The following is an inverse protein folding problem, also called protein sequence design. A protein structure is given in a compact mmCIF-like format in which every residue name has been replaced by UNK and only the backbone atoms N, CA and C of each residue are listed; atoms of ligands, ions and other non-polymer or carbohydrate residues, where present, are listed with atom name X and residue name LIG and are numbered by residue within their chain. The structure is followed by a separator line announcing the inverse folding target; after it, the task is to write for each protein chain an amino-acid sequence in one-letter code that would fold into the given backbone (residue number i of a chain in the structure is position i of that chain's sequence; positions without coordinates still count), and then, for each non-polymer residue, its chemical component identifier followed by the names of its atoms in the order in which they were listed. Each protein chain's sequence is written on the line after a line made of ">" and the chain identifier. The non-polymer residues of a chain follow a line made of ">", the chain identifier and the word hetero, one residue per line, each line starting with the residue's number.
data_IF_936544346516
#
_entry.id   IF_936544346516
#
_cell.length_a   1.000
_cell.length_b   1.000
_cell.length_c   1.000
_cell.angle_alpha   90.00
_cell.angle_beta   90.00
_cell.angle_gamma   90.00
#
_symmetry.space_group_name_H-M   'P 1'
#
loop_
_entity.id
_entity.type
_entity.pdbx_description
1 polymer ?
#
# COMPACT_ATOMS: atom_id res chain seq x y z
N UNK A 1 19.47 -39.10 -20.27
CA UNK A 1 18.15 -37.92 -19.92
C UNK A 1 18.44 -36.69 -19.95
N UNK A 2 19.77 -36.25 -19.19
CA UNK A 2 19.93 -34.68 -18.62
C UNK A 2 19.89 -33.62 -20.06
N UNK A 3 20.94 -34.12 -21.01
CA UNK A 3 20.65 -33.43 -22.50
C UNK A 3 19.71 -33.09 -23.17
N UNK A 4 18.88 -33.46 -22.71
CA UNK A 4 17.17 -33.25 -23.76
C UNK A 4 16.78 -32.17 -22.60
N UNK A 5 16.85 -31.88 -21.74
CA UNK A 5 16.10 -30.54 -20.99
C UNK A 5 17.54 -29.89 -20.82
N UNK A 6 18.71 -30.30 -20.67
CA UNK A 6 19.60 -28.97 -20.98
C UNK A 6 19.59 -27.86 -22.22
N UNK A 7 18.66 -28.54 -23.17
CA UNK A 7 18.46 -27.88 -24.51
C UNK A 7 17.68 -27.07 -24.66
N UNK A 8 16.40 -27.71 -23.93
CA UNK A 8 15.31 -26.89 -24.12
C UNK A 8 15.36 -25.60 -23.06
N UNK A 9 16.47 -25.45 -22.35
CA UNK A 9 16.19 -24.28 -21.38
C UNK A 9 17.42 -23.55 -21.72
N UNK A 10 18.34 -24.21 -22.93
CA UNK A 10 19.35 -23.35 -23.23
C UNK A 10 18.17 -22.56 -24.37
N UNK A 11 17.93 -22.84 -25.25
CA UNK A 11 16.72 -22.66 -26.14
C UNK A 11 15.64 -21.46 -25.66
N UNK A 12 15.28 -21.60 -24.41
CA UNK A 12 14.60 -20.77 -23.90
C UNK A 12 15.23 -19.88 -23.32
N UNK A 13 16.17 -19.54 -22.83
CA UNK A 13 17.59 -18.36 -22.67
C UNK A 13 17.70 -17.68 -24.09
N UNK A 14 17.77 -18.41 -24.90
CA UNK A 14 18.22 -17.64 -26.34
C UNK A 14 16.93 -16.83 -26.86
N UNK A 15 15.64 -17.40 -26.67
CA UNK A 15 15.03 -16.45 -27.13
C UNK A 15 14.21 -15.12 -26.62
N UNK A 16 14.35 -15.51 -24.93
CA UNK A 16 14.69 -14.31 -24.24
C UNK A 16 15.93 -13.44 -24.33
N UNK A 17 16.69 -13.98 -24.26
CA UNK A 17 18.18 -12.89 -24.95
C UNK A 17 17.80 -11.80 -25.80
N UNK A 18 17.49 -12.93 -27.12
CA UNK A 18 16.91 -12.11 -28.55
C UNK A 18 15.62 -11.53 -28.24
N UNK A 19 14.95 -11.37 -27.40
CA UNK A 19 13.36 -10.79 -27.52
C UNK A 19 13.63 -9.52 -26.91
N UNK A 20 14.65 -9.56 -25.56
CA UNK A 20 14.83 -8.88 -25.02
C UNK A 20 15.54 -8.11 -25.37
N UNK A 21 16.96 -8.07 -26.42
CA UNK A 21 18.04 -7.25 -27.38
C UNK A 21 16.81 -6.66 -28.21
N UNK A 22 16.37 -6.92 -29.18
CA UNK A 22 15.40 -6.43 -30.14
C UNK A 22 14.10 -5.60 -28.97
N UNK A 23 13.60 -6.14 -28.17
CA UNK A 23 12.62 -4.77 -27.59
C UNK A 23 13.45 -3.55 -26.55
N UNK A 24 14.53 -3.57 -26.06
CA UNK A 24 15.31 -2.68 -25.74
C UNK A 24 15.72 -1.41 -26.86
N UNK A 25 15.59 -1.61 -28.04
CA UNK A 25 16.33 -0.90 -29.22
C UNK A 25 15.45 0.22 -29.32
N UNK A 26 13.63 0.13 -28.59
CA UNK A 26 12.49 0.94 -28.75
C UNK A 26 12.11 1.38 -27.84
N UNK A 27 12.11 0.29 -26.69
CA UNK A 27 11.22 0.03 -25.45
C UNK A 27 11.84 0.08 -23.77
N UNK A 28 11.63 0.86 -22.95
CA UNK A 28 11.63 0.40 -22.03
C UNK A 28 11.32 -1.10 -21.04
N UNK A 29 12.21 -1.81 -21.19
CA UNK A 29 11.73 -3.38 -20.91
C UNK A 29 12.25 -3.82 -19.80
N UNK A 30 11.47 -4.43 -18.89
CA UNK A 30 11.01 -5.44 -17.97
C UNK A 30 11.01 -6.96 -17.74
N UNK A 31 12.32 -7.44 -17.46
CA UNK A 31 11.94 -8.56 -17.24
C UNK A 31 11.55 -9.47 -16.30
N UNK A 32 10.81 -10.62 -16.54
CA UNK A 32 10.33 -11.19 -15.32
C UNK A 32 10.75 -12.51 -14.96
N UNK A 33 11.53 -12.88 -13.66
CA UNK A 33 11.97 -14.48 -13.52
C UNK A 33 10.79 -15.15 -13.14
N UNK A 34 9.28 -14.70 -12.99
CA UNK A 34 8.60 -16.10 -12.71
C UNK A 34 7.02 -15.33 -13.75
N UNK A 35 7.03 -16.72 -14.33
CA UNK A 35 5.90 -17.05 -15.46
C UNK A 35 4.22 -16.50 -14.58
N UNK A 36 4.58 -15.31 -14.12
CA UNK A 36 3.18 -14.90 -13.37
C UNK A 36 2.46 -14.38 -14.81
N UNK A 37 0.73 -14.85 -15.13
CA UNK A 37 0.74 -13.87 -16.04
C UNK A 37 0.67 -14.19 -17.62
N UNK A 38 1.70 -15.07 -18.03
CA UNK A 38 2.21 -15.39 -19.09
C UNK A 38 3.18 -15.07 -20.31
N UNK A 39 3.40 -13.80 -19.29
CA UNK A 39 4.43 -12.24 -20.05
C UNK A 39 5.82 -12.68 -19.84
N UNK A 40 6.72 -13.05 -20.69
CA UNK A 40 8.56 -12.94 -20.11
C UNK A 40 8.73 -11.12 -20.30
N UNK A 41 7.87 -10.24 -20.89
CA UNK A 41 8.61 -9.10 -20.77
C UNK A 41 7.19 -8.18 -20.79
N UNK A 42 7.59 -7.00 -20.02
CA UNK A 42 6.58 -5.84 -19.91
C UNK A 42 7.32 -4.96 -20.65
N UNK A 43 6.24 -4.08 -21.48
CA UNK A 43 7.11 -3.08 -22.34
C UNK A 43 6.30 -2.11 -22.53
N UNK A 44 7.51 -0.51 -22.53
CA UNK A 44 6.77 0.48 -22.53
C UNK A 44 7.79 1.32 -23.46
N UNK A 45 6.57 2.57 -24.09
CA UNK A 45 7.47 3.53 -24.60
C UNK A 45 8.47 3.89 -24.13
N UNK A 46 9.61 4.67 -24.58
CA UNK A 46 10.49 5.41 -23.91
C UNK A 46 10.46 6.62 -24.39
N UNK A 47 9.13 7.12 -23.63
CA UNK A 47 8.65 8.80 -23.71
C UNK A 47 9.08 8.97 -22.25
N UNK A 48 9.39 10.31 -22.64
CA UNK A 48 10.19 10.87 -21.20
C UNK A 48 8.65 11.77 -20.37
N UNK A 49 7.40 11.67 -20.91
CA UNK A 49 6.67 12.49 -20.07
C UNK A 49 5.81 11.85 -19.46
N UNK A 50 5.81 10.55 -19.51
CA UNK A 50 5.42 9.23 -19.07
C UNK A 50 6.37 8.80 -17.76
N UNK A 51 5.88 8.96 -16.64
CA UNK A 51 6.28 8.37 -15.29
C UNK A 51 5.57 7.61 -14.81
N UNK A 52 6.38 6.36 -13.92
CA UNK A 52 5.38 5.41 -13.09
C UNK A 52 4.90 6.02 -11.80
N UNK A 53 5.21 7.20 -11.94
CA UNK A 53 4.50 7.95 -10.04
C UNK A 53 3.29 8.59 -11.04
N UNK A 54 2.91 8.65 -12.51
CA UNK A 54 1.91 9.90 -12.30
C UNK A 54 0.69 8.82 -12.22
N UNK A 55 -0.06 9.48 -12.45
CA UNK A 55 -1.25 9.41 -11.67
C UNK A 55 -2.37 8.27 -12.67
N UNK A 56 -2.17 8.38 -13.98
CA UNK A 56 -2.95 7.28 -15.47
C UNK A 56 -1.23 6.43 -15.39
N UNK A 57 -1.47 4.82 -14.74
CA UNK A 57 -0.95 3.85 -15.59
C UNK A 57 0.05 3.91 -16.37
N UNK A 58 1.56 3.82 -16.19
CA UNK A 58 1.91 3.57 -17.88
C UNK A 58 1.29 2.90 -18.89
N UNK A 59 1.59 2.96 -20.09
CA UNK A 59 1.16 2.10 -21.07
C UNK A 59 1.75 1.06 -21.31
N UNK A 60 1.75 -0.33 -21.11
CA UNK A 60 2.42 -1.36 -20.93
C UNK A 60 1.30 -2.47 -22.05
N UNK A 61 2.63 -3.34 -22.99
CA UNK A 61 2.04 -4.36 -23.62
C UNK A 61 2.88 -5.50 -23.06
N UNK A 62 2.30 -7.18 -23.04
CA UNK A 62 2.93 -7.80 -22.60
C UNK A 62 3.86 -8.85 -23.75
N UNK A 63 4.75 -9.10 -23.56
CA UNK A 63 5.30 -9.95 -24.59
C UNK A 63 5.95 -11.07 -23.78
N UNK A 64 5.40 -12.67 -24.85
CA UNK A 64 5.82 -13.97 -24.38
C UNK A 64 6.41 -14.23 -25.74
N UNK A 65 8.24 -14.72 -25.11
CA UNK A 65 8.99 -14.53 -26.10
C UNK A 65 9.16 -16.72 -26.45
N UNK A 66 9.20 -17.25 -27.51
CA UNK A 66 9.30 -18.56 -27.88
C UNK A 66 10.26 -18.69 -28.75
N UNK A 67 10.82 -19.68 -28.46
CA UNK A 67 11.99 -20.10 -29.19
C UNK A 67 11.79 -21.75 -30.09
N UNK A 68 11.96 -21.59 -31.46
CA UNK A 68 11.53 -22.84 -32.51
C UNK A 68 13.09 -22.88 -33.29
N UNK A 69 13.25 -24.31 -32.40
CA UNK A 69 14.74 -25.29 -32.74
C UNK A 69 14.50 -25.58 -34.42
N UNK A 70 13.31 -25.82 -34.70
CA UNK A 70 12.96 -26.65 -36.17
C UNK A 70 11.57 -26.56 -36.28
N UNK A 71 11.17 -26.84 -37.54
CA UNK A 71 9.47 -26.47 -37.83
C UNK A 71 8.64 -27.91 -37.55
N UNK A 72 9.32 -28.59 -36.74
CA UNK A 72 8.48 -29.74 -35.50
C UNK A 72 8.34 -29.56 -34.24
N UNK A 73 8.76 -28.19 -33.83
CA UNK A 73 8.49 -27.79 -32.86
C UNK A 73 6.88 -26.79 -32.63
N UNK A 74 6.72 -27.52 -31.43
CA UNK A 74 5.08 -26.99 -31.18
C UNK A 74 5.17 -26.18 -29.90
N UNK A 75 4.83 -25.02 -29.37
CA UNK A 75 3.98 -23.95 -28.49
C UNK A 75 2.80 -23.91 -28.09
N UNK A 76 2.36 -23.68 -26.86
CA UNK A 76 0.96 -24.14 -25.94
C UNK A 76 0.80 -22.09 -25.40
N UNK A 77 0.30 -21.95 -25.85
CA UNK A 77 -0.52 -20.54 -25.23
C UNK A 77 -1.65 -20.92 -24.39
N UNK A 78 -1.27 -20.83 -22.92
CA UNK A 78 -2.37 -20.45 -22.39
C UNK A 78 -3.76 -19.40 -22.88
N UNK A 79 -5.28 -19.79 -22.82
CA UNK A 79 -6.07 -18.83 -23.37
C UNK A 79 -6.39 -17.61 -22.70
N UNK A 80 -6.00 -17.91 -20.89
CA UNK A 80 -6.41 -16.57 -20.30
C UNK A 80 -5.45 -15.84 -20.65
N UNK A 81 -4.32 -15.72 -21.47
CA UNK A 81 -3.29 -14.61 -21.73
C UNK A 81 -3.65 -13.99 -23.14
N UNK A 82 -4.34 -14.99 -23.74
CA UNK A 82 -5.25 -14.35 -25.04
C UNK A 82 -6.45 -13.80 -24.76
N UNK A 83 -7.46 -14.38 -24.00
CA UNK A 83 -8.84 -13.63 -23.97
C UNK A 83 -8.82 -12.97 -22.84
N UNK A 84 -9.45 -12.07 -22.81
CA UNK A 84 -10.16 -11.26 -21.71
C UNK A 84 -11.48 -12.16 -21.07
N UNK A 85 -12.10 -11.79 -20.34
CA UNK A 85 -13.38 -12.67 -19.43
C UNK A 85 -14.59 -12.66 -20.49
N UNK A 86 -14.60 -11.79 -21.08
CA UNK A 86 -15.14 -11.74 -22.52
C UNK A 86 -15.22 -12.60 -23.47
N UNK A 87 -13.76 -12.82 -23.59
CA UNK A 87 -13.25 -14.05 -24.39
C UNK A 87 -13.00 -13.35 -25.60
N UNK A 88 -13.03 -12.10 -25.53
CA UNK A 88 -12.33 -11.03 -26.92
C UNK A 88 -10.50 -11.20 -26.69
N UNK A 89 -10.15 -10.55 -27.95
CA UNK A 89 -8.68 -11.20 -28.27
C UNK A 89 -8.17 -9.49 -27.04
N UNK A 90 -7.24 -10.03 -25.98
CA UNK A 90 -7.01 -9.07 -24.97
C UNK A 90 -5.74 -8.01 -25.94
N UNK A 91 -6.29 -6.65 -25.91
CA UNK A 91 -5.07 -5.86 -26.50
C UNK A 91 -3.71 -5.82 -25.86
N UNK A 92 -2.69 -5.29 -26.51
CA UNK A 92 -1.05 -5.42 -25.60
C UNK A 92 -0.85 -6.30 -25.67
N UNK A 93 -1.17 -7.45 -25.77
CA UNK A 93 -0.85 -9.70 -25.45
C UNK A 93 0.19 -9.45 -26.89
N UNK A 94 1.44 -10.14 -26.86
CA UNK A 94 2.08 -10.58 -27.95
C UNK A 94 2.91 -11.68 -27.92
N UNK A 95 2.88 -12.22 -28.85
CA UNK A 95 3.78 -13.79 -28.63
C UNK A 95 5.02 -13.36 -29.70
N UNK A 96 6.52 -13.00 -29.42
CA UNK A 96 7.28 -13.08 -30.25
C UNK A 96 8.00 -14.81 -30.24
N UNK A 97 8.31 -15.35 -31.62
CA UNK A 97 9.26 -16.67 -31.75
C UNK A 97 10.44 -16.25 -32.42
N UNK A 98 11.00 -16.83 -32.34
CA UNK A 98 12.75 -16.46 -32.82
C UNK A 98 12.62 -18.16 -33.36
N UNK A 99 13.08 -18.13 -34.89
CA UNK A 99 13.44 -19.57 -35.30
C UNK A 99 14.81 -19.33 -36.53
N UNK A 100 15.87 -20.67 -36.05
CA UNK A 100 17.30 -20.47 -36.89
C UNK A 100 18.66 -20.22 -35.85
N UNK A 101 19.07 -20.36 -36.68
CA UNK A 101 20.60 -19.99 -35.71
C UNK A 101 20.95 -18.53 -35.73
N UNK A 102 22.57 -18.61 -35.11
CA UNK A 102 22.72 -16.59 -35.32
C UNK A 102 22.53 -15.71 -36.70
N UNK A 103 22.18 -16.60 -37.92
CA UNK A 103 22.51 -15.78 -39.07
C UNK A 103 21.58 -15.57 -39.72
N UNK A 104 20.76 -16.49 -39.74
CA UNK A 104 19.40 -16.57 -40.35
C UNK A 104 18.21 -16.65 -39.04
N UNK A 105 18.04 -15.39 -38.29
CA UNK A 105 17.06 -15.12 -37.56
C UNK A 105 15.71 -14.75 -37.62
N UNK A 106 14.74 -16.06 -37.86
CA UNK A 106 13.61 -15.57 -38.62
C UNK A 106 12.23 -15.12 -37.36
N UNK A 107 11.94 -14.04 -37.57
CA UNK A 107 11.12 -13.95 -36.34
C UNK A 107 9.79 -13.45 -36.75
N UNK A 108 8.51 -14.50 -36.22
CA UNK A 108 7.12 -14.10 -35.97
C UNK A 108 6.72 -13.86 -35.06
N UNK A 109 6.15 -12.17 -35.24
CA UNK A 109 4.91 -11.54 -34.29
C UNK A 109 3.40 -12.19 -34.57
N UNK A 110 3.14 -12.40 -33.55
CA UNK A 110 1.94 -12.92 -33.27
C UNK A 110 0.95 -11.59 -32.08
N UNK A 111 0.09 -10.85 -31.98
CA UNK A 111 -0.84 -10.30 -31.72
C UNK A 111 -1.79 -11.58 -31.05
N UNK A 112 -2.58 -11.46 -29.77
CA UNK A 112 -3.12 -11.77 -29.22
C UNK A 112 -4.65 -11.89 -30.59
N UNK A 113 -4.99 -11.22 -31.58
CA UNK A 113 -5.99 -11.19 -32.27
C UNK A 113 -5.81 -12.06 -33.87
N UNK A 114 -4.57 -12.20 -34.14
CA UNK A 114 -3.90 -12.97 -35.10
C UNK A 114 -3.82 -14.32 -33.99
N UNK A 115 -4.10 -14.29 -32.84
CA UNK A 115 -3.51 -16.15 -32.17
C UNK A 115 -4.88 -16.00 -32.32
N UNK A 116 -6.08 -15.27 -31.28
CA UNK A 116 -7.28 -15.71 -31.67
C UNK A 116 -8.27 -16.39 -33.24
N UNK A 117 -7.83 -15.65 -34.19
CA UNK A 117 -8.33 -15.54 -35.42
C UNK A 117 -7.46 -17.10 -36.38
N UNK A 118 -6.32 -16.97 -36.16
CA UNK A 118 -5.38 -18.32 -36.79
C UNK A 118 -5.03 -19.54 -36.62
N UNK A 119 -5.26 -19.81 -35.05
CA UNK A 119 -4.59 -20.67 -34.03
C UNK A 119 -6.11 -21.45 -33.88
N UNK A 120 -6.05 -23.16 -33.59
CA UNK A 120 -6.89 -23.65 -33.09
C UNK A 120 -7.15 -23.65 -31.49
N UNK A 121 -7.83 -23.57 -30.78
CA UNK A 121 -7.81 -23.28 -29.58
C UNK A 121 -8.15 -25.11 -29.19
N UNK A 122 -7.60 -25.47 -27.99
CA UNK A 122 -7.66 -27.23 -27.61
C UNK A 122 -8.71 -26.90 -26.05
N UNK A 123 -9.92 -26.93 -26.36
CA UNK A 123 -11.16 -26.53 -25.27
C UNK A 123 -10.69 -27.58 -23.80
N UNK A 124 -9.75 -28.77 -23.93
CA UNK A 124 -9.74 -29.65 -22.61
C UNK A 124 -8.62 -28.76 -21.90
N UNK A 125 -7.80 -28.81 -22.36
CA UNK A 125 -6.34 -28.11 -22.05
C UNK A 125 -6.55 -26.14 -21.67
N UNK A 126 -7.28 -25.79 -22.50
CA UNK A 126 -7.61 -24.42 -22.34
C UNK A 126 -6.23 -23.92 -23.00
N UNK A 127 -5.52 -24.07 -23.82
CA UNK A 127 -4.81 -23.42 -24.67
C UNK A 127 -4.87 -23.56 -26.45
N UNK A 128 -3.93 -22.12 -26.81
CA UNK A 128 -3.66 -22.31 -28.15
C UNK A 128 -2.84 -22.84 -28.93
N UNK A 129 -2.70 -23.39 -29.26
CA UNK A 129 -1.62 -24.21 -29.70
C UNK A 129 -0.78 -23.91 -31.69
N UNK A 130 0.24 -23.51 -31.06
CA UNK A 130 1.10 -22.63 -32.26
C UNK A 130 1.88 -24.35 -32.33
N UNK A 131 2.02 -24.48 -34.32
CA UNK A 131 2.98 -25.70 -34.46
C UNK A 131 3.68 -25.07 -35.60
N UNK A 132 5.07 -24.73 -35.61
CA UNK A 132 5.99 -24.61 -36.62
C UNK A 132 5.96 -24.54 -37.70
N UNK A 133 5.65 -26.07 -38.05
CA UNK A 133 5.11 -26.34 -40.04
C UNK A 133 4.07 -25.61 -40.19
N UNK A 134 2.94 -25.38 -39.57
CA UNK A 134 1.55 -25.18 -40.37
C UNK A 134 1.53 -23.43 -40.10
N UNK A 135 1.37 -23.14 -39.01
CA UNK A 135 1.41 -21.55 -38.40
C UNK A 135 2.42 -20.54 -38.96
N UNK A 136 3.26 -21.08 -39.07
CA UNK A 136 4.53 -19.91 -39.83
C UNK A 136 4.57 -19.65 -41.44
N UNK A 137 3.03 -19.02 -41.66
CA UNK A 137 2.91 -18.85 -42.63
C UNK A 137 3.85 -17.48 -43.20
N UNK A 138 4.47 -16.64 -44.45
CA UNK A 138 5.23 -15.32 -44.61
C UNK A 138 4.01 -14.26 -44.13
N UNK A 139 2.77 -14.87 -43.75
CA UNK A 139 1.43 -13.30 -43.28
C UNK A 139 2.03 -13.29 -41.47
N UNK A 140 2.90 -13.99 -40.98
CA UNK A 140 3.39 -13.67 -39.70
C UNK A 140 4.94 -13.36 -39.45
N UNK A 141 5.44 -13.62 -40.43
CA UNK A 141 6.85 -13.64 -40.82
C UNK A 141 7.60 -12.05 -40.87
N UNK A 142 8.17 -11.95 -39.79
CA UNK A 142 8.34 -10.44 -39.81
C UNK A 142 10.33 -10.36 -40.33
N UNK A 143 9.94 -9.59 -41.60
CA UNK A 143 11.69 -9.69 -41.95
C UNK A 143 12.79 -8.93 -41.48
N UNK A 144 12.46 -7.79 -41.19
CA UNK A 144 12.75 -7.00 -40.25
C UNK A 144 12.45 -7.16 -38.42
N UNK A 145 13.80 -6.29 -37.29
CA UNK A 145 13.14 -5.88 -36.37
C UNK A 145 12.82 -5.20 -35.90
N UNK A 146 12.54 -4.14 -36.96
CA UNK A 146 12.21 -2.11 -36.86
C UNK A 146 10.19 -2.94 -37.35
N UNK A 147 10.04 -4.17 -38.15
CA UNK A 147 8.74 -4.04 -38.25
C UNK A 147 7.92 -4.80 -37.00
N UNK A 148 8.64 -5.73 -36.31
CA UNK A 148 8.00 -5.84 -34.76
C UNK A 148 7.53 -4.43 -33.96
N UNK A 149 9.05 -3.80 -34.49
CA UNK A 149 9.11 -2.58 -33.02
C UNK A 149 7.61 -1.74 -33.48
N UNK A 150 7.57 -1.06 -34.50
CA UNK A 150 6.70 -0.79 -34.87
C UNK A 150 4.96 -1.38 -34.77
N UNK A 151 5.04 -2.68 -34.96
CA UNK A 151 4.09 -2.98 -34.39
C UNK A 151 3.22 -2.76 -32.71
N UNK A 152 4.58 -3.36 -31.89
CA UNK A 152 3.99 -3.00 -30.67
C UNK A 152 4.45 -1.92 -30.81
N UNK A 153 4.82 -0.94 -30.63
CA UNK A 153 4.70 0.76 -30.92
C UNK A 153 3.50 1.48 -30.96
N UNK A 154 2.76 1.30 -32.22
CA UNK A 154 1.50 1.30 -32.62
C UNK A 154 0.34 1.19 -31.55
N UNK A 155 0.36 -0.22 -31.25
CA UNK A 155 -0.58 -1.22 -30.32
C UNK A 155 -0.88 0.08 -29.07
N UNK A 156 0.61 0.44 -28.79
CA UNK A 156 1.20 0.96 -27.15
C UNK A 156 0.14 2.31 -26.83
N UNK A 157 0.42 2.84 -28.33
CA UNK A 157 -0.39 4.72 -28.83
C UNK A 157 -1.36 4.45 -28.96
N UNK A 158 -2.44 3.23 -29.05
CA UNK A 158 -3.46 3.42 -29.15
C UNK A 158 -4.20 1.95 -28.28
N UNK A 159 -3.49 1.89 -26.95
CA UNK A 159 -3.86 1.25 -25.83
C UNK A 159 -4.72 2.71 -25.26
N UNK A 160 -6.14 2.29 -25.02
CA UNK A 160 -7.33 3.38 -24.04
C UNK A 160 -6.96 2.49 -22.56
N UNK A 161 -7.00 3.95 -21.96
CA UNK A 161 -7.41 4.10 -20.34
C UNK A 161 -7.70 2.71 -19.61
N UNK A 162 -8.45 2.37 -20.22
CA UNK A 162 -9.43 0.70 -19.98
C UNK A 162 -8.46 -0.59 -20.59
N UNK A 163 -7.18 -0.38 -21.28
CA UNK A 163 -7.06 -1.75 -21.49
C UNK A 163 -5.40 -1.47 -21.18
N UNK A 164 -5.06 -0.43 -19.96
CA UNK A 164 -3.66 -0.17 -19.68
C UNK A 164 -3.87 -1.11 -18.42
N UNK A 165 -2.74 -2.01 -18.65
CA UNK A 165 -1.92 -3.13 -17.90
C UNK A 165 -2.38 -2.20 -15.99
N UNK A 166 -2.98 -2.80 -15.02
CA UNK A 166 -3.27 -1.68 -14.06
C UNK A 166 -1.97 -2.63 -12.93
N UNK A 167 -0.88 -2.23 -13.02
CA UNK A 167 0.13 -2.84 -12.26
C UNK A 167 0.86 -1.41 -11.42
N UNK A 168 -0.17 -0.16 -11.53
CA UNK A 168 0.39 1.22 -10.40
C UNK A 168 -0.88 0.63 -9.23
N UNK A 169 0.00 -0.45 -8.60
CA UNK A 169 -0.34 -0.07 -7.03
C UNK A 169 0.68 1.32 -7.25
N UNK A 170 -0.29 2.71 -7.05
CA UNK A 170 0.91 3.91 -6.78
C UNK A 170 1.54 3.84 -5.52
N UNK A 171 2.75 3.89 -5.58
CA UNK A 171 3.42 3.86 -4.42
C UNK A 171 3.24 4.80 -3.47
N UNK A 172 1.82 5.05 -2.71
CA UNK A 172 1.52 6.03 -1.88
C UNK A 172 2.43 6.06 -0.66
N UNK A 173 3.21 6.92 -0.73
CA UNK A 173 3.46 7.41 1.00
C UNK A 173 2.59 7.80 1.78
N UNK A 174 2.35 6.89 2.59
CA UNK A 174 1.47 7.18 3.56
C UNK A 174 1.88 7.70 4.99
N UNK A 175 1.57 8.87 5.39
CA UNK A 175 1.93 9.42 6.58
C UNK A 175 0.69 9.87 7.23
N UNK A 176 0.46 9.66 8.65
CA UNK A 176 -0.19 9.58 9.60
C UNK A 176 -0.55 11.37 9.42
N UNK A 177 0.33 12.31 8.34
CA UNK A 177 -0.10 13.91 8.66
C UNK A 177 -0.70 14.43 7.09
N UNK A 178 -1.53 13.23 6.62
CA UNK A 178 -1.52 13.01 5.33
C UNK A 178 -3.35 13.19 5.13
N UNK A 179 -3.79 13.68 6.17
CA UNK A 179 -5.10 14.21 6.45
C UNK A 179 -5.65 15.57 6.58
N UNK A 180 -6.47 15.78 6.79
CA UNK A 180 -6.84 17.40 6.96
C UNK A 180 -6.38 17.61 8.40
N UNK A 181 -5.75 19.19 8.78
CA UNK A 181 -5.36 19.03 9.80
C UNK A 181 -6.37 19.30 10.69
N UNK A 182 -7.60 20.03 10.89
CA UNK A 182 -8.58 19.41 12.08
C UNK A 182 -8.37 17.99 12.51
N UNK A 183 -8.01 16.94 11.78
CA UNK A 183 -8.39 15.66 12.42
C UNK A 183 -6.96 15.45 12.82
N UNK A 184 -5.45 15.66 12.53
CA UNK A 184 -4.52 16.31 13.18
C UNK A 184 -4.45 16.35 14.61
N UNK A 185 -5.51 17.21 15.16
CA UNK A 185 -5.32 18.14 16.61
C UNK A 185 -6.36 16.80 17.45
N UNK A 186 -4.85 16.37 18.65
CA UNK A 186 -5.52 15.07 19.07
C UNK A 186 -6.74 15.51 20.42
N UNK A 187 -7.68 16.58 19.57
CA UNK A 187 -9.06 16.38 20.26
C UNK A 187 -9.39 14.89 21.09
N UNK A 188 -9.52 14.87 22.69
CA UNK A 188 -10.13 13.25 22.88
C UNK A 188 -11.76 13.17 22.42
N UNK A 189 -11.62 11.77 21.97
CA UNK A 189 -12.38 10.77 21.41
C UNK A 189 -11.99 9.30 22.55
N UNK A 190 -13.50 8.65 22.77
CA UNK A 190 -13.40 7.10 23.21
C UNK A 190 -13.13 5.98 22.49
N UNK A 191 -12.72 6.49 21.48
CA UNK A 191 -12.53 4.89 20.10
C UNK A 191 -11.49 5.43 19.70
N UNK A 192 -10.81 5.95 19.13
CA UNK A 192 -9.64 5.65 17.80
C UNK A 192 -9.09 7.60 18.04
N UNK A 193 -7.61 7.63 17.95
CA UNK A 193 -6.73 7.99 17.37
C UNK A 193 -6.83 8.43 15.92
N UNK A 194 -7.29 9.46 15.36
CA UNK A 194 -8.25 9.21 13.89
C UNK A 194 -6.97 9.35 13.57
N UNK A 195 -5.80 9.78 13.17
CA UNK A 195 -4.20 9.63 12.47
C UNK A 195 -3.77 8.27 12.14
N UNK A 196 -3.79 7.46 13.54
CA UNK A 196 -3.49 6.28 13.24
C UNK A 196 -4.20 5.53 12.48
N UNK A 197 -5.56 5.36 12.88
CA UNK A 197 -6.28 4.83 12.49
C UNK A 197 -6.82 4.67 10.94
N UNK A 198 -6.74 6.07 10.44
CA UNK A 198 -6.57 6.58 9.06
C UNK A 198 -5.35 5.73 8.50
N UNK A 199 -4.50 5.60 8.94
CA UNK A 199 -3.39 5.29 8.65
C UNK A 199 -2.69 3.77 8.67
N UNK A 200 -3.80 3.51 9.54
CA UNK A 200 -3.84 1.90 9.10
C UNK A 200 -4.90 1.23 8.01
N UNK A 201 -5.99 1.80 8.22
CA UNK A 201 -6.91 1.75 6.92
C UNK A 201 -6.03 1.62 5.76
N UNK A 202 -5.81 2.80 5.68
CA UNK A 202 -4.69 2.94 4.04
C UNK A 202 -3.77 1.66 4.20
N UNK A 203 -3.08 1.15 4.97
CA UNK A 203 -2.10 0.26 5.23
C UNK A 203 -3.15 -0.98 4.69
N UNK A 204 -3.89 -1.22 5.27
CA UNK A 204 -4.74 -2.45 5.25
C UNK A 204 -5.76 -2.48 3.53
N UNK A 205 -6.13 -1.57 3.17
CA UNK A 205 -6.38 -1.49 1.75
C UNK A 205 -5.14 -1.90 0.71
N UNK A 206 -3.84 -1.04 1.44
CA UNK A 206 -3.05 -1.16 0.03
C UNK A 206 -2.73 -2.63 0.04
N UNK A 207 -3.33 -3.45 0.78
CA UNK A 207 -2.44 -5.01 1.10
C UNK A 207 -3.61 -5.28 0.43
N UNK A 208 -4.92 -5.13 0.03
CA UNK A 208 -6.32 -5.76 -0.79
C UNK A 208 -6.58 -5.18 -2.31
N UNK A 209 -5.49 -4.60 -2.52
CA UNK A 209 -5.66 -3.28 -3.99
C UNK A 209 -5.58 -4.49 -5.09
N UNK A 210 -5.21 -5.86 -5.15
CA UNK A 210 -5.09 -6.54 -6.10
C UNK A 210 -6.38 -7.52 -6.72
N UNK A 211 -7.80 -7.18 -6.49
CA UNK A 211 -8.55 -8.49 -6.95
C UNK A 211 -9.74 -7.77 -7.57
N UNK A 212 -10.00 -6.44 -7.81
CA UNK A 212 -11.13 -6.12 -9.00
C UNK A 212 -11.14 -4.62 -9.48
N UNK A 213 -11.83 -4.10 -10.53
CA UNK A 213 -11.62 -2.91 -10.90
C UNK A 213 -12.58 -1.98 -10.96
N UNK A 214 -13.75 -2.10 -9.70
CA UNK A 214 -14.39 -1.48 -9.46
C UNK A 214 -14.23 -1.08 -8.18
N UNK A 215 -13.58 -1.96 -7.00
CA UNK A 215 -13.08 -1.76 -5.87
C UNK A 215 -11.89 -0.88 -5.84
N UNK A 216 -11.34 -1.16 -7.08
CA UNK A 216 -9.84 -0.51 -6.88
C UNK A 216 -10.17 0.80 -7.28
N UNK A 217 -11.14 1.70 -7.83
CA UNK A 217 -11.67 3.14 -8.09
C UNK A 217 -11.78 3.46 -6.36
N UNK A 218 -12.71 3.00 -5.62
CA UNK A 218 -12.86 3.00 -4.10
C UNK A 218 -11.48 3.33 -3.21
N UNK A 219 -10.84 2.17 -3.75
CA UNK A 219 -9.86 2.01 -2.37
C UNK A 219 -8.45 3.11 -3.27
N UNK A 220 -8.43 3.86 -4.42
CA UNK A 220 -7.39 4.80 -4.76
C UNK A 220 -8.08 5.43 -4.38
N UNK A 221 -9.08 5.78 -4.54
CA UNK A 221 -9.48 7.25 -4.07
C UNK A 221 -9.30 7.25 -2.43
N UNK A 222 -9.82 5.89 -1.91
CA UNK A 222 -9.46 6.19 -0.14
C UNK A 222 -7.85 6.74 0.32
N UNK A 223 -6.52 6.15 -0.94
CA UNK A 223 -5.33 6.36 -0.57
C UNK A 223 -5.12 7.62 -0.59
N UNK A 224 -5.83 8.21 -1.64
CA UNK A 224 -5.76 10.18 -2.03
C UNK A 224 -6.17 10.91 -1.74
N UNK A 225 -7.33 10.37 -0.42
CA UNK A 225 -8.35 11.73 -0.19
C UNK A 225 -7.60 11.77 1.70
N UNK A 226 -8.24 13.30 1.81
CA UNK A 226 -7.59 13.82 3.46
C UNK A 226 -8.49 14.02 4.14
N UNK A 227 -9.96 14.30 3.72
CA UNK A 227 -11.48 14.60 4.89
C UNK A 227 -11.45 12.98 4.92
N UNK A 228 -11.98 13.14 6.46
CA UNK A 228 -11.72 11.88 7.01
C UNK A 228 -13.05 11.24 7.35
N UNK A 229 -13.94 12.39 6.55
CA UNK A 229 -15.63 12.28 6.76
C UNK A 229 -15.90 11.97 5.17
N UNK A 230 -15.09 11.59 3.62
CA UNK A 230 -15.02 11.42 2.58
C UNK A 230 -14.48 9.67 2.94
N UNK A 231 -13.68 9.43 3.58
CA UNK A 231 -12.65 8.27 3.87
C UNK A 231 -13.99 7.42 4.61
N UNK A 232 -14.74 8.09 5.64
CA UNK A 232 -16.04 7.12 5.78
C UNK A 232 -17.11 6.59 5.14
N UNK A 233 -17.49 7.80 3.99
CA UNK A 233 -18.48 7.02 3.13
C UNK A 233 -18.05 6.54 2.51
N UNK A 234 -16.65 6.65 1.53
CA UNK A 234 -16.01 5.56 1.25
C UNK A 234 -15.93 4.11 1.41
N UNK A 235 -15.58 4.04 2.71
CA UNK A 235 -15.88 2.64 3.64
C UNK A 235 -17.16 2.21 3.69
N UNK A 236 -17.74 2.87 3.85
CA UNK A 236 -19.64 2.31 3.87
C UNK A 236 -19.84 1.90 2.68
N UNK A 237 -19.20 2.21 1.42
CA UNK A 237 -19.10 1.57 -0.10
C UNK A 237 -18.67 0.52 -0.25
N UNK A 238 -17.45 -0.01 0.25
CA UNK A 238 -16.49 -0.87 0.37
C UNK A 238 -17.04 -1.31 1.51
N UNK A 239 -17.78 -1.43 2.48
CA UNK A 239 -18.25 -2.30 3.34
C UNK A 239 -19.89 -3.02 2.65
N UNK A 240 -20.75 -2.00 1.86
CA UNK A 240 -21.65 -2.63 1.19
C UNK A 240 -21.52 -3.91 0.05
N UNK A 241 -20.14 -3.48 -0.26
CA UNK A 241 -19.75 -4.50 -1.69
C UNK A 241 -19.01 -6.06 -0.68
N UNK A 242 -18.63 -5.40 0.83
CA UNK A 242 -18.27 -6.88 0.92
C UNK A 242 -19.11 -7.54 1.21
N UNK A 243 -20.40 -6.69 1.44
CA UNK A 243 -21.58 -8.11 2.13
C UNK A 243 -22.51 -8.65 1.00
N UNK A 244 -22.23 -8.28 -0.40
CA UNK A 244 -22.76 -8.66 -1.43
C UNK A 244 -22.26 -9.62 -1.87
N UNK A 245 -21.01 -9.85 -1.55
CA UNK A 245 -20.07 -10.93 -2.13
C UNK A 245 -19.78 -12.14 -1.83
N UNK A 246 -21.02 -13.05 -0.82
CA UNK A 246 -20.56 -14.51 -0.07
C UNK A 246 -20.04 -15.22 -0.52
N UNK A 247 -19.63 -15.45 -1.96
CA UNK A 247 -19.15 -16.79 -2.25
C UNK A 247 -17.62 -16.37 -2.67
N UNK A 248 -16.77 -15.40 -2.34
CA UNK A 248 -15.54 -15.31 -2.72
C UNK A 248 -14.50 -16.41 -2.09
N UNK A 249 -13.29 -17.02 -2.13
CA UNK A 249 -12.57 -17.66 -1.78
C UNK A 249 -12.19 -17.83 -0.08
N UNK A 250 -12.39 -18.23 0.50
CA UNK A 250 -11.94 -18.11 2.27
C UNK A 250 -10.69 -17.71 2.80
N UNK A 251 -9.78 -17.81 1.98
CA UNK A 251 -8.11 -18.49 2.52
C UNK A 251 -7.66 -16.88 2.04
N UNK A 252 -6.78 -16.64 3.39
CA UNK A 252 -6.04 -15.42 3.51
C UNK A 252 -6.62 -13.94 3.51
N UNK A 253 -8.03 -13.29 2.71
CA UNK A 253 -8.49 -12.17 2.86
C UNK A 253 -9.47 -12.34 4.47
N UNK A 254 -9.99 -12.77 4.95
CA UNK A 254 -10.53 -12.94 6.06
C UNK A 254 -10.51 -11.70 6.85
N UNK A 255 -9.14 -11.79 7.62
CA UNK A 255 -8.75 -10.94 8.82
C UNK A 255 -8.96 -9.68 8.41
N UNK A 256 -8.39 -9.15 7.07
CA UNK A 256 -8.80 -8.29 6.65
C UNK A 256 -10.11 -7.23 6.98
N UNK A 257 -10.94 -8.02 6.22
CA UNK A 257 -11.93 -7.30 5.67
C UNK A 257 -13.21 -7.23 7.28
N UNK A 258 -12.64 -8.01 8.44
CA UNK A 258 -13.15 -8.39 9.69
C UNK A 258 -12.20 -6.81 10.42
N UNK A 259 -10.80 -6.86 9.87
CA UNK A 259 -10.41 -5.49 10.99
C UNK A 259 -10.93 -3.94 10.34
N UNK A 260 -10.82 -4.24 8.62
CA UNK A 260 -12.04 -3.13 8.22
C UNK A 260 -12.91 -2.29 8.36
N UNK A 261 -13.83 -3.62 8.83
CA UNK A 261 -15.20 -3.74 9.23
C UNK A 261 -15.02 -2.86 11.17
N UNK A 262 -14.63 -3.63 12.03
CA UNK A 262 -13.94 -3.01 13.13
C UNK A 262 -13.70 -1.49 13.12
N UNK A 263 -12.29 -1.15 12.31
CA UNK A 263 -11.90 -0.02 12.49
C UNK A 263 -13.03 0.90 11.96
N UNK A 264 -13.74 0.39 11.02
CA UNK A 264 -14.63 1.39 10.61
C UNK A 264 -15.94 2.33 11.21
N UNK A 265 -16.35 1.17 12.44
CA UNK A 265 -17.36 0.89 13.33
C UNK A 265 -16.81 2.01 14.41
N UNK A 266 -15.26 1.73 14.96
CA UNK A 266 -14.96 2.72 15.73
C UNK A 266 -13.98 3.66 15.44
N UNK A 267 -13.70 4.02 13.75
CA UNK A 267 -13.35 5.61 13.14
C UNK A 267 -14.57 6.41 13.23
N UNK A 268 -15.85 5.81 12.80
CA UNK A 268 -16.75 6.54 12.17
C UNK A 268 -17.49 7.57 13.81
N UNK A 269 -17.18 6.17 14.93
CA UNK A 269 -17.58 7.23 16.27
C UNK A 269 -16.63 8.21 16.80
N UNK A 270 -14.68 7.67 16.35
CA UNK A 270 -14.48 8.95 16.62
C UNK A 270 -14.20 10.11 16.12
N UNK A 271 -15.31 9.78 14.78
CA UNK A 271 -14.92 11.44 13.95
C UNK A 271 -16.03 12.13 14.53
N UNK A 272 -17.07 11.41 15.00
CA UNK A 272 -18.32 12.04 15.54
C UNK A 272 -18.19 12.72 16.46
N UNK A 273 -17.81 11.88 17.47
CA UNK A 273 -17.16 12.95 18.69
C UNK A 273 -16.31 14.26 18.63
N UNK A 274 -15.40 13.91 17.43
CA UNK A 274 -14.15 14.43 17.49
C UNK A 274 -14.87 16.08 16.83
N UNK A 275 -15.94 15.81 15.90
CA UNK A 275 -16.50 16.89 14.91
C UNK A 275 -17.17 17.61 16.41
N UNK A 276 -17.88 17.34 16.38
CA UNK A 276 -18.58 17.56 17.71
C UNK A 276 -17.71 18.79 18.96
N UNK A 277 -16.80 18.12 19.22
CA UNK A 277 -15.76 18.74 20.26
C UNK A 277 -15.17 19.25 19.89
N UNK A 278 -14.48 19.17 17.97
CA UNK A 278 -14.14 20.24 17.28
C UNK A 278 -14.91 21.60 17.78
N UNK A 279 -16.42 21.79 16.97
CA UNK A 279 -17.08 22.36 17.16
C UNK A 279 -17.36 23.10 18.41
N UNK A 280 -17.44 22.79 19.29
CA UNK A 280 -17.34 23.28 20.93
C UNK A 280 -16.05 23.98 21.22
N UNK A 281 -14.98 23.79 20.90
CA UNK A 281 -13.44 24.40 20.87
C UNK A 281 -13.73 25.55 19.94
N UNK A 282 -14.39 25.81 18.99
CA UNK A 282 -14.77 26.96 18.01
C UNK A 282 -15.94 27.67 18.21
N UNK A 283 -16.50 27.46 19.16
CA UNK A 283 -17.21 28.38 20.40
C UNK A 283 -16.46 29.81 20.73
N UNK A 284 -15.66 29.55 21.11
CA UNK A 284 -14.95 30.20 21.85
C UNK A 284 -13.64 30.30 21.39
N UNK A 285 -12.99 31.26 20.67
CA UNK A 285 -11.30 31.70 19.66
C UNK A 285 -10.79 31.63 21.05
N UNK A 286 -10.67 31.90 22.33
CA UNK A 286 -9.98 31.61 22.90
C UNK A 286 -9.53 30.00 24.00
N UNK A 287 -10.85 29.50 23.80
CA UNK A 287 -10.55 28.03 24.27
C UNK A 287 -9.93 27.27 23.37
N UNK A 288 -9.92 27.38 21.99
CA UNK A 288 -9.93 26.94 21.03
C UNK A 288 -8.19 27.28 20.58
N UNK A 289 -7.79 28.13 21.17
CA UNK A 289 -6.00 29.32 20.67
C UNK A 289 -5.37 28.25 22.41
N UNK A 290 -5.83 28.56 23.46
CA UNK A 290 -5.79 27.68 24.40
C UNK A 290 -5.27 25.99 24.49
N UNK A 291 -6.48 25.65 23.83
CA UNK A 291 -6.29 23.86 23.78
C UNK A 291 -4.97 23.58 22.60
N UNK A 292 -4.97 24.75 21.52
CA UNK A 292 -3.62 24.70 20.32
C UNK A 292 -2.33 24.62 20.86
N UNK A 293 -2.37 25.72 21.94
CA UNK A 293 -1.30 26.33 22.57
C UNK A 293 -0.77 24.90 23.44
N UNK A 294 -1.77 24.78 24.25
CA UNK A 294 -1.41 23.51 25.13
C UNK A 294 -0.66 22.04 24.23
N UNK A 295 -1.72 21.83 23.46
CA UNK A 295 -1.34 20.30 22.56
C UNK A 295 -0.08 20.64 21.90
N UNK A 296 0.82 21.73 21.57
CA UNK A 296 1.95 22.38 20.63
C UNK A 296 3.31 22.51 21.82
N UNK A 297 2.83 22.38 23.30
CA UNK A 297 3.93 22.72 24.39
C UNK A 297 4.19 21.62 24.54
N UNK A 298 2.74 20.55 25.37
CA UNK A 298 3.08 19.08 25.36
C UNK A 298 3.52 18.06 24.82
N UNK A 299 3.44 18.85 23.01
CA UNK A 299 3.95 17.67 22.50
C UNK A 299 5.32 18.10 21.52
N UNK A 300 5.88 19.14 21.91
CA UNK A 300 7.25 19.48 21.58
C UNK A 300 8.03 19.63 23.15
N UNK A 301 7.46 19.36 24.37
CA UNK A 301 8.49 18.89 25.60
C UNK A 301 8.10 17.51 25.35
N UNK A 302 7.31 16.45 24.77
CA UNK A 302 7.31 15.19 24.75
C UNK A 302 8.22 14.64 24.30
N UNK A 303 8.31 15.30 22.77
CA UNK A 303 9.55 14.90 21.90
C UNK A 303 11.01 14.86 22.24
N UNK A 304 10.95 16.23 22.97
CA UNK A 304 12.45 16.86 23.59
C UNK A 304 12.74 15.81 24.40
N UNK A 305 11.94 15.11 25.21
CA UNK A 305 12.73 13.94 26.34
C UNK A 305 12.47 13.10 25.69
N UNK A 306 11.51 12.80 25.13
CA UNK A 306 11.90 11.16 24.10
C UNK A 306 13.63 11.31 23.03
N UNK A 307 13.78 12.27 22.75
CA UNK A 307 14.87 12.32 22.07
C UNK A 307 16.40 11.91 22.98
N UNK A 308 16.15 12.35 24.44
CA UNK A 308 16.30 11.90 25.37
C UNK A 308 16.71 10.56 26.12
N UNK A 309 15.71 10.05 25.90
CA UNK A 309 15.37 8.67 26.67
C UNK A 309 16.54 7.56 26.09
N UNK A 310 17.06 6.76 27.16
CA UNK A 310 17.84 5.64 26.83
C UNK A 310 16.59 4.22 28.00
N UNK A 311 16.85 3.01 26.95
CA UNK A 311 16.89 1.57 27.28
C UNK A 311 17.30 1.76 28.91
N UNK A 312 16.11 1.38 29.69
CA UNK A 312 16.08 1.03 31.03
C UNK A 312 16.68 -1.16 30.74
N UNK A 313 17.48 -1.67 31.19
CA UNK A 313 17.73 -2.62 31.20
C UNK A 313 18.25 -3.27 32.77
N UNK A 314 17.33 -3.95 32.84
CA UNK A 314 17.81 -5.26 34.21
C UNK A 314 17.73 -6.11 33.70
N UNK A 315 19.23 -6.97 34.24
CA UNK A 315 19.73 -8.17 33.92
C UNK A 315 18.79 -8.94 34.93
N UNK A 316 18.38 -10.35 34.09
CA UNK A 316 17.65 -10.85 34.44
C UNK A 316 18.17 -12.74 35.14
N UNK A 317 19.49 -12.46 34.46
CA UNK A 317 20.22 -13.86 34.38
C UNK A 317 21.34 -13.22 33.75
N UNK A 318 22.37 -14.02 34.57
CA UNK A 318 23.88 -13.84 33.32
C UNK A 318 24.32 -13.02 32.33
N UNK A 319 23.21 -13.76 31.24
CA UNK A 319 23.54 -13.98 29.61
C UNK A 319 22.17 -12.72 29.44
N UNK A 320 21.21 -12.34 30.15
CA UNK A 320 19.71 -12.27 29.81
C UNK A 320 19.72 -11.31 30.37
N UNK A 321 19.06 -9.80 29.59
CA UNK A 321 18.71 -8.26 30.11
C UNK A 321 16.84 -8.40 29.78
N UNK A 322 16.53 -7.74 30.67
CA UNK A 322 14.69 -7.51 30.15
C UNK A 322 14.80 -5.54 30.22
N UNK A 323 14.20 -5.35 29.21
CA UNK A 323 14.11 -4.13 28.49
C UNK A 323 13.02 -3.67 29.85
N UNK A 324 13.29 -2.63 30.46
CA UNK A 324 11.85 -1.89 31.54
C UNK A 324 11.54 -0.62 30.66
N UNK A 325 10.28 -0.31 31.01
CA UNK A 325 9.47 0.74 30.59
C UNK A 325 10.01 1.54 31.65
N UNK A 326 9.85 3.42 30.90
CA UNK A 326 10.58 4.60 31.17
C UNK A 326 9.15 4.91 31.73
N UNK A 327 8.96 5.09 33.27
CA UNK A 327 7.63 5.57 33.83
C UNK A 327 7.84 7.29 32.91
N UNK A 328 6.96 7.87 32.73
CA UNK A 328 7.15 9.44 32.76
C UNK A 328 5.72 9.97 33.05
N UNK A 329 6.06 11.41 33.24
CA UNK A 329 4.90 12.21 33.80
C UNK A 329 4.76 13.47 33.08
N UNK A 330 3.16 14.05 32.85
CA UNK A 330 3.50 15.29 32.57
C UNK A 330 2.52 15.57 33.68
N UNK A 331 3.25 17.10 33.93
CA UNK A 331 2.57 17.91 34.80
C UNK A 331 2.50 19.28 33.76
N UNK A 332 1.03 20.22 34.23
CA UNK A 332 0.35 21.25 33.59
C UNK A 332 -0.28 21.77 34.11
N UNK A 333 -0.40 23.07 34.52
CA UNK A 333 -1.55 24.59 34.92
C UNK A 333 -2.61 24.21 34.14
N UNK A 334 -4.04 23.93 33.88
CA UNK A 334 -5.13 23.98 33.38
C UNK A 334 -5.49 25.36 33.06
N UNK A 335 -5.16 26.55 33.90
CA UNK A 335 -5.40 27.79 33.53
C UNK A 335 -5.00 28.40 32.32
N UNK A 336 -5.93 28.97 31.25
CA UNK A 336 -5.48 29.62 30.15
C UNK A 336 -4.56 30.29 30.11
N UNK A 337 -3.30 30.03 29.40
CA UNK A 337 -2.21 31.00 28.96
C UNK A 337 -1.27 30.49 29.47
N UNK A 338 -1.05 29.76 30.32
CA UNK A 338 0.08 29.15 31.30
C UNK A 338 0.52 27.56 30.53
N UNK A 339 0.31 27.62 29.32
CA UNK A 339 1.13 26.24 28.20
C UNK A 339 2.41 26.41 28.55
N UNK A 340 3.15 27.32 28.82
CA UNK A 340 4.71 27.39 29.14
C UNK A 340 5.29 26.94 30.51
N UNK A 341 4.33 26.35 30.83
CA UNK A 341 4.55 25.29 32.14
C UNK A 341 4.40 23.51 32.65
N UNK A 342 4.06 23.43 31.19
CA UNK A 342 4.60 21.79 30.70
C UNK A 342 5.44 21.80 30.98
N UNK A 343 5.38 20.78 32.53
CA UNK A 343 7.16 20.13 32.74
C UNK A 343 6.69 18.47 32.76
N UNK A 344 7.68 17.87 31.77
CA UNK A 344 7.48 16.17 31.58
C UNK A 344 9.06 15.94 32.56
N UNK A 345 8.67 15.06 33.12
CA UNK A 345 9.57 13.95 33.57
C UNK A 345 9.80 12.38 33.49
N UNK A 346 11.28 12.04 33.37
CA UNK A 346 11.28 10.73 33.45
C UNK A 346 11.68 10.37 35.40
N UNK A 347 10.08 9.59 35.20
CA UNK A 347 10.57 8.98 36.88
C UNK A 347 11.53 7.58 36.65
N UNK A 348 12.67 8.04 37.81
CA UNK A 348 13.80 6.99 38.38
C UNK A 348 13.36 6.40 39.59
N UNK A 349 12.55 5.46 39.83
CA UNK A 349 12.88 5.05 41.46
C UNK A 349 11.07 4.93 41.90
N UNK A 350 10.84 5.23 43.11
CA UNK A 350 9.78 4.84 43.88
C UNK A 350 9.17 6.06 43.63
N UNK A 351 7.05 5.61 43.13
CA UNK A 351 6.33 6.83 43.01
C UNK A 351 5.74 7.47 43.94
N UNK A 352 6.03 6.78 45.09
CA UNK A 352 5.58 7.07 46.94
C UNK A 352 5.83 8.56 46.99
N UNK A 353 6.58 9.47 45.89
CA UNK A 353 6.99 10.70 46.54
C UNK A 353 7.04 11.55 45.47
N UNK A 354 5.56 12.25 45.10
CA UNK A 354 5.64 13.59 44.14
C UNK A 354 5.45 14.68 45.10
N UNK A 355 5.53 16.14 44.43
CA UNK A 355 5.08 16.80 45.09
C UNK A 355 3.43 17.07 45.12
N UNK A 356 2.95 17.53 45.68
CA UNK A 356 1.34 17.91 46.31
C UNK A 356 1.28 18.92 44.80
N UNK A 357 -0.08 18.07 44.67
CA UNK A 357 -0.02 19.65 42.85
C UNK A 357 -1.06 20.67 43.48
N UNK A 358 -1.09 21.89 42.85
CA UNK A 358 -2.06 23.18 43.24
C UNK A 358 -3.21 22.43 42.40
N UNK A 359 -4.38 23.60 43.32
CA UNK A 359 -5.74 23.54 42.35
C UNK A 359 -5.62 23.29 40.96
N UNK A 360 -5.21 24.02 40.37
CA UNK A 360 -5.23 24.19 38.65
C UNK A 360 -3.94 23.16 38.18
N UNK A 361 -3.13 22.55 38.97
CA UNK A 361 -2.14 21.45 37.98
C UNK A 361 -3.03 20.52 38.16
N UNK A 362 -2.73 19.83 37.12
CA UNK A 362 -2.82 18.21 36.82
C UNK A 362 -1.60 17.22 36.44
N UNK A 363 -1.69 15.95 36.29
CA UNK A 363 -0.64 15.16 36.31
C UNK A 363 -1.10 14.04 35.61
N UNK A 364 -1.02 13.69 34.18
CA UNK A 364 -0.64 12.19 33.64
C UNK A 364 0.30 11.50 33.37
N UNK A 365 0.30 10.15 33.86
CA UNK A 365 1.61 9.36 33.91
C UNK A 365 1.23 8.12 33.12
N UNK A 366 2.33 7.55 32.55
CA UNK A 366 2.52 6.40 31.27
C UNK A 366 3.41 6.12 31.20
N UNK A 367 3.68 4.39 31.28
CA UNK A 367 5.08 3.95 30.73
C UNK A 367 5.58 3.81 29.52
N UNK A 368 6.87 4.19 28.96
CA UNK A 368 6.83 4.52 27.95
C UNK A 368 8.50 3.37 27.48
N UNK A 369 7.94 2.55 26.13
CA UNK A 369 9.14 1.49 26.45
C UNK A 369 9.83 1.65 24.83
N UNK A 370 11.18 2.10 25.27
CA UNK A 370 11.98 2.69 23.93
C UNK A 370 12.78 1.26 23.56
N UNK A 371 12.72 0.48 23.55
CA UNK A 371 13.37 -0.95 23.23
C UNK A 371 12.92 -2.23 23.27
N UNK A 372 11.41 -2.45 22.99
CA UNK A 372 10.96 -3.44 22.43
C UNK A 372 11.14 -3.98 21.05
N UNK A 373 11.63 -5.02 21.56
CA UNK A 373 11.95 -6.24 19.75
C UNK A 373 11.31 -6.39 19.08
N UNK A 374 9.99 -5.77 18.65
CA UNK A 374 9.18 -6.06 17.51
C UNK A 374 9.34 -4.36 16.83
N UNK A 375 9.06 -3.17 17.52
CA UNK A 375 8.98 -1.83 16.67
C UNK A 375 10.10 -1.09 17.22
N UNK A 376 11.36 -1.37 18.12
CA UNK A 376 12.02 -0.38 18.19
C UNK A 376 11.75 1.22 18.72
N UNK A 377 12.30 2.03 18.42
CA UNK A 377 12.34 3.56 18.52
C UNK A 377 10.64 3.85 18.43
N UNK A 378 10.15 2.92 17.34
CA UNK A 378 8.69 3.50 17.02
C UNK A 378 7.44 3.18 17.71
N UNK A 379 7.75 2.26 18.73
CA UNK A 379 7.19 2.00 19.79
C UNK A 379 6.65 2.87 21.00
N UNK A 380 7.80 3.19 21.68
CA UNK A 380 8.27 4.08 22.26
C UNK A 380 7.89 5.74 22.14
N UNK A 381 7.48 6.15 20.82
CA UNK A 381 7.33 7.07 20.22
C UNK A 381 5.48 6.99 20.58
N UNK A 382 5.42 5.97 19.95
CA UNK A 382 3.67 5.63 20.11
C UNK A 382 3.35 5.59 21.62
N UNK A 383 3.78 5.29 22.25
CA UNK A 383 3.41 5.33 23.47
C UNK A 383 3.28 6.79 24.38
N UNK A 384 5.18 7.95 23.87
CA UNK A 384 4.79 8.86 24.16
C UNK A 384 3.70 9.95 23.72
N UNK A 385 3.07 9.67 22.45
CA UNK A 385 2.08 10.34 22.10
C UNK A 385 0.74 9.74 22.98
N UNK A 386 0.48 8.12 23.21
CA UNK A 386 -0.84 7.94 24.25
C UNK A 386 -0.06 8.87 25.26
N UNK A 387 0.75 9.28 25.48
CA UNK A 387 0.55 9.75 27.28
C UNK A 387 0.53 11.74 26.50
N UNK A 388 0.86 12.36 25.66
CA UNK A 388 0.74 13.39 25.22
C UNK A 388 -1.32 13.55 25.10
N UNK A 389 -1.85 12.85 24.34
CA UNK A 389 -2.90 12.51 24.03
C UNK A 389 -3.81 12.69 25.18
N UNK A 390 -3.66 12.14 26.33
CA UNK A 390 -4.21 11.75 27.28
C UNK A 390 -3.99 12.71 28.25
N UNK A 391 -2.70 13.77 27.99
CA UNK A 391 -2.40 14.89 28.87
C UNK A 391 -3.71 15.87 28.22
N UNK A 392 -3.74 15.97 26.34
CA UNK A 392 -4.84 16.27 26.07
C UNK A 392 -5.95 16.47 26.92
N UNK A 393 -6.22 15.10 26.73
CA UNK A 393 -7.78 15.21 27.33
C UNK A 393 -8.20 15.66 28.76
N UNK A 394 -7.44 15.44 29.42
CA UNK A 394 -7.56 16.03 30.68
C UNK A 394 -7.43 17.37 30.88
N UNK A 395 -6.89 17.80 30.08
CA UNK A 395 -6.66 19.81 29.41
C UNK A 395 -7.96 20.08 29.16
N UNK A 396 -8.43 19.22 27.97
CA UNK A 396 -9.69 19.43 27.44
C UNK A 396 -11.05 19.76 28.24
N UNK A 397 -11.04 18.24 29.59
CA UNK A 397 -11.81 18.19 30.33
C UNK A 397 -12.20 19.49 31.30
N UNK A 398 -10.74 20.23 31.51
CA UNK A 398 -10.75 21.08 32.54
C UNK A 398 -11.26 22.60 31.58
N UNK A 399 -11.44 22.60 30.58
CA UNK A 399 -11.91 23.55 29.66
C UNK A 399 -13.94 23.52 29.58
N UNK A 400 -14.24 22.25 29.73
CA UNK A 400 -15.22 21.75 29.07
C UNK A 400 -15.46 20.32 30.25
N UNK A 401 -16.19 21.05 31.95
CA UNK A 401 -16.23 20.31 33.52
C UNK A 401 -17.61 19.53 32.55
N UNK A 402 -18.58 19.86 31.65
CA UNK A 402 -19.65 19.03 31.39
C UNK A 402 -19.81 18.20 30.60
N UNK A 403 -18.47 18.13 29.81
CA UNK A 403 -17.90 16.75 29.02
C UNK A 403 -17.67 15.63 29.59
N UNK A 404 -18.11 14.41 29.38
CA UNK A 404 -17.46 13.22 30.13
C UNK A 404 -16.39 12.82 28.84
N UNK A 405 -15.26 13.50 29.43
CA UNK A 405 -13.72 12.88 27.85
C UNK A 405 -13.20 12.07 28.92
N UNK A 406 -12.86 11.01 28.37
CA UNK A 406 -11.41 9.57 28.48
C UNK A 406 -10.70 9.77 27.81
N UNK A 407 -9.55 9.25 27.84
CA UNK A 407 -8.46 9.14 27.22
C UNK A 407 -8.83 8.11 25.84
N UNK A 408 -8.67 8.90 24.33
CA UNK A 408 -8.79 8.06 23.49
C UNK A 408 -8.36 6.66 23.66
N UNK A 409 -8.39 5.82 23.04
CA UNK A 409 -8.52 4.34 23.21
C UNK A 409 -7.60 4.44 21.66
N UNK A 410 -5.85 3.88 21.88
CA UNK A 410 -5.20 3.82 20.63
C UNK A 410 -5.20 2.64 20.22
N UNK A 411 -4.85 2.68 18.63
CA UNK A 411 -5.32 1.33 18.44
C UNK A 411 -4.86 -0.04 18.61
N UNK A 412 -5.00 -0.98 18.88
CA UNK A 412 -4.12 -1.81 20.03
C UNK A 412 -3.17 -3.02 18.99
N UNK A 413 -2.70 -2.19 17.77
CA UNK A 413 -1.79 -3.12 17.25
C UNK A 413 -0.86 -1.84 15.81
N UNK A 414 -0.07 -2.22 15.55
CA UNK A 414 0.80 -1.95 14.49
C UNK A 414 1.64 -2.97 14.62
N UNK A 415 1.39 -4.40 13.77
CA UNK A 415 2.70 -4.91 13.33
C UNK A 415 3.03 -3.90 12.14
N UNK A 416 4.23 -3.88 11.74
CA UNK A 416 4.79 -2.92 10.71
C UNK A 416 3.77 -2.92 9.34
#
# INVERSE_FOLDING_TARGET
>A
MSRKTDKIQQNGITGQERTSGLLSERFWVLKRQVDIHGADFLVQLQDETETFSDPLPPRLCTVQSKYCQDRNTSHEIPAKYVLDEDGQPRRGFFVLIHMGGSDDNIRYLLSAAEIRSALRRDEKKDVFKIQAGTTYTDTFRKKTGESVLQIIEKELIELRDMDRLRFNIPFYELKRTRIDRKWIIPIPNEHEFIPDAVFFLKNLIRMTLEENAAEYEIMAKMMTESDVSVIISLLDKLADWIDQDPDAPQTTVFDVKGNIRELHGSLAKAVAIHTRRFELLCEDDNKIRSFIDFCNSVGEAGYRIFEKMKPVKQRVSDNSYRSLPVRCTIKFDVEPGKHDQVVIDQIRGDTSVFPALTANERRVEGPIFIDFLRDGRAGGLRDMNRLIVSACAVYFGALFPDEAVMSPKMPKVMAD
#
